data_IF_913223755721
#
_entry.id   IF_913223755721
#
_cell.length_a   1.000
_cell.length_b   1.000
_cell.length_c   1.000
_cell.angle_alpha   90.00
_cell.angle_beta   90.00
_cell.angle_gamma   90.00
#
_symmetry.space_group_name_H-M   'P 1'
#
loop_
_entity.id
_entity.type
_entity.pdbx_description
1 polymer ?
#
# COMPACT_ATOMS: atom_id res chain seq x y z
N UNK A 1 -4.36 -19.06 30.97
CA UNK A 1 -3.27 -18.97 29.82
C UNK A 1 -5.22 -19.28 28.77
N UNK A 2 -5.80 -18.34 28.45
CA UNK A 2 -7.24 -17.82 27.96
C UNK A 2 -7.10 -18.43 26.22
N UNK A 3 -7.08 -19.84 25.82
CA UNK A 3 -7.36 -19.80 24.39
C UNK A 3 -8.48 -20.11 23.98
N UNK A 4 -8.37 -18.60 23.61
CA UNK A 4 -9.70 -17.81 22.54
C UNK A 4 -9.92 -18.50 21.24
N UNK A 5 -10.61 -19.29 21.65
CA UNK A 5 -11.16 -20.40 20.33
C UNK A 5 -11.80 -19.39 19.08
N UNK A 6 -11.10 -18.76 18.19
CA UNK A 6 -11.53 -17.91 17.30
C UNK A 6 -12.36 -18.81 16.06
N UNK A 7 -13.45 -18.82 15.72
CA UNK A 7 -14.57 -19.05 14.78
C UNK A 7 -13.72 -18.74 13.19
N UNK A 8 -12.85 -19.64 13.27
CA UNK A 8 -12.12 -20.07 11.76
C UNK A 8 -13.34 -19.51 10.66
N UNK A 9 -13.98 -20.00 10.52
CA UNK A 9 -15.49 -19.64 9.63
C UNK A 9 -15.74 -17.88 9.88
N UNK A 10 -16.01 -17.40 10.68
CA UNK A 10 -16.59 -15.92 10.66
C UNK A 10 -15.41 -14.90 9.77
N UNK A 11 -13.82 -15.44 10.04
CA UNK A 11 -12.70 -14.97 9.71
C UNK A 11 -12.69 -14.78 8.44
N UNK A 12 -13.06 -15.97 7.61
CA UNK A 12 -12.98 -16.58 5.86
C UNK A 12 -13.84 -15.71 5.84
N UNK A 13 -15.52 -15.51 6.27
CA UNK A 13 -16.48 -14.65 5.66
C UNK A 13 -16.16 -13.62 5.27
N UNK A 14 -15.59 -12.51 6.34
CA UNK A 14 -15.22 -11.31 6.66
C UNK A 14 -13.70 -11.17 5.58
N UNK A 15 -13.08 -12.07 5.64
CA UNK A 15 -11.97 -11.55 4.11
C UNK A 15 -12.25 -11.60 3.23
N UNK A 16 -13.38 -12.53 2.66
CA UNK A 16 -13.89 -12.77 1.19
C UNK A 16 -14.79 -11.30 0.72
N UNK A 17 -15.47 -10.62 2.11
CA UNK A 17 -16.35 -9.70 1.89
C UNK A 17 -15.43 -8.39 1.51
N UNK A 18 -13.66 -8.41 2.34
CA UNK A 18 -13.12 -7.26 1.81
C UNK A 18 -12.25 -7.58 0.73
N UNK A 19 -12.16 -8.37 0.28
CA UNK A 19 -11.74 -9.17 -1.11
C UNK A 19 -13.15 -8.53 -1.99
N UNK A 20 -14.33 -8.85 -1.98
CA UNK A 20 -15.23 -8.40 -2.35
C UNK A 20 -15.28 -6.73 -2.62
N UNK A 21 -15.26 -5.94 -1.93
CA UNK A 21 -14.74 -4.82 -1.88
C UNK A 21 -13.35 -4.14 -2.52
N UNK A 22 -12.82 -4.55 -2.27
CA UNK A 22 -11.50 -4.05 -2.66
C UNK A 22 -11.11 -4.01 -4.73
N UNK A 23 -12.28 -5.45 -4.95
CA UNK A 23 -12.52 -5.35 -6.39
C UNK A 23 -13.11 -4.57 -6.94
N UNK A 24 -14.15 -4.25 -6.39
CA UNK A 24 -15.02 -3.29 -6.79
C UNK A 24 -14.77 -1.90 -6.76
N UNK A 25 -14.09 -1.66 -5.59
CA UNK A 25 -13.14 -0.70 -5.57
C UNK A 25 -12.15 -0.19 -6.83
N UNK A 26 -11.60 -1.29 -7.01
CA UNK A 26 -10.43 -1.34 -8.03
C UNK A 26 -10.64 -1.28 -9.53
N UNK A 27 -12.06 -1.37 -9.83
CA UNK A 27 -12.90 -1.56 -11.15
C UNK A 27 -13.40 -0.13 -11.13
N UNK A 28 -13.93 0.39 -10.28
CA UNK A 28 -14.53 1.89 -10.23
C UNK A 28 -13.39 3.04 -10.09
N UNK A 29 -12.17 2.83 -9.85
CA UNK A 29 -11.19 3.37 -9.79
C UNK A 29 -10.31 3.69 -11.36
N UNK A 30 -10.72 2.02 -11.97
CA UNK A 30 -9.44 1.90 -13.16
C UNK A 30 -9.84 3.31 -14.20
N UNK A 31 -10.72 4.07 -14.35
CA UNK A 31 -10.52 4.88 -15.37
C UNK A 31 -9.85 6.44 -14.76
N UNK A 32 -9.30 6.63 -13.59
CA UNK A 32 -9.07 7.47 -12.87
C UNK A 32 -7.21 7.54 -13.43
N UNK A 33 -6.67 8.60 -13.94
CA UNK A 33 -5.31 8.56 -14.20
C UNK A 33 -4.72 10.07 -13.45
N UNK A 34 -3.36 9.44 -12.76
CA UNK A 34 -2.72 10.51 -12.31
C UNK A 34 -1.42 10.68 -12.77
N UNK A 35 -1.65 11.95 -13.28
CA UNK A 35 -0.34 12.88 -13.85
C UNK A 35 0.78 12.97 -13.00
N UNK A 36 1.90 12.54 -13.17
CA UNK A 36 3.22 13.56 -12.41
C UNK A 36 2.98 15.08 -12.77
N UNK A 37 3.10 15.84 -12.24
CA UNK A 37 3.38 17.00 -12.55
C UNK A 37 4.50 17.47 -13.11
N UNK A 38 4.72 17.51 -14.53
CA UNK A 38 5.84 17.63 -15.40
C UNK A 38 7.04 19.15 -14.72
N UNK A 39 6.39 19.97 -13.82
CA UNK A 39 6.68 21.16 -13.55
C UNK A 39 7.04 20.97 -11.93
N UNK A 40 6.89 20.07 -11.78
CA UNK A 40 7.15 19.67 -9.66
C UNK A 40 8.39 19.02 -10.02
N UNK A 41 9.85 19.51 -10.62
CA UNK A 41 11.02 19.02 -10.59
C UNK A 41 11.44 18.33 -8.83
N UNK A 42 10.95 18.79 -8.17
CA UNK A 42 11.70 18.50 -6.74
C UNK A 42 11.27 17.66 -5.76
N UNK A 43 9.53 17.01 -6.65
CA UNK A 43 8.86 16.38 -6.51
C UNK A 43 8.55 14.96 -6.71
N UNK A 44 7.37 15.61 -7.55
CA UNK A 44 6.83 14.00 -8.44
C UNK A 44 7.91 13.12 -9.53
N UNK A 45 7.99 14.16 -10.11
CA UNK A 45 9.76 13.90 -10.86
C UNK A 45 11.03 13.19 -10.81
N UNK A 46 11.10 13.60 -9.28
CA UNK A 46 12.49 13.26 -8.85
C UNK A 46 12.20 11.85 -8.16
N UNK A 47 10.66 11.30 -7.73
CA UNK A 47 10.26 10.27 -7.07
C UNK A 47 10.22 9.73 -8.18
N UNK A 48 9.73 9.42 -9.05
CA UNK A 48 9.98 8.67 -10.33
C UNK A 48 10.86 8.06 -10.87
N UNK A 49 11.84 9.30 -11.03
CA UNK A 49 13.14 8.93 -11.54
C UNK A 49 14.29 8.16 -11.06
N UNK A 50 13.55 8.33 -9.39
CA UNK A 50 14.59 7.46 -8.50
C UNK A 50 14.29 5.99 -8.35
N UNK A 51 12.59 6.10 -8.97
CA UNK A 51 12.17 4.69 -9.09
C UNK A 51 12.38 3.81 -10.21
N UNK A 52 12.68 4.37 -11.70
CA UNK A 52 13.33 4.17 -12.56
C UNK A 52 14.64 3.60 -12.23
N UNK A 53 15.61 3.98 -11.60
CA UNK A 53 16.89 4.11 -11.18
C UNK A 53 17.28 2.68 -10.40
N UNK A 54 16.06 2.43 -9.15
CA UNK A 54 15.80 1.55 -8.09
C UNK A 54 15.32 0.04 -9.35
N UNK A 55 14.34 0.13 -10.42
CA UNK A 55 14.05 -0.82 -10.98
C UNK A 55 15.42 -1.16 -12.45
N UNK A 56 16.53 0.02 -12.76
CA UNK A 56 17.75 -0.40 -12.98
C UNK A 56 18.43 -1.29 -12.57
N UNK A 57 18.43 -1.82 -11.16
CA UNK A 57 19.52 -2.12 -10.42
C UNK A 57 20.05 -1.33 -9.58
N UNK A 58 20.15 0.33 -9.82
CA UNK A 58 21.15 1.28 -9.80
C UNK A 58 20.15 2.35 -8.49
N UNK A 59 21.15 1.81 -7.33
CA UNK A 59 20.32 2.08 -5.86
C UNK A 59 20.34 3.59 -5.43
N UNK A 60 19.17 3.95 -6.10
CA UNK A 60 18.88 5.37 -5.28
C UNK A 60 19.91 6.76 -6.27
N UNK A 61 20.51 5.81 -7.32
CA UNK A 61 20.91 7.12 -8.05
C UNK A 61 22.14 7.80 -7.96
N UNK A 62 22.21 9.07 -8.86
CA UNK A 62 23.06 10.24 -8.21
C UNK A 62 22.22 10.90 -6.56
N UNK A 63 23.18 10.31 -5.46
CA UNK A 63 22.69 11.66 -4.23
C UNK A 63 22.50 12.66 -4.07
N UNK A 64 21.59 13.50 -3.81
CA UNK A 64 21.96 15.06 -3.63
C UNK A 64 21.42 15.29 -2.46
N UNK A 65 20.65 16.08 -2.01
CA UNK A 65 20.28 16.64 -1.32
C UNK A 65 19.10 16.63 -1.39
N UNK A 66 18.42 16.68 -2.33
CA UNK A 66 16.18 16.58 -2.25
C UNK A 66 16.35 15.08 -2.01
N UNK A 67 17.28 14.39 -2.34
CA UNK A 67 16.51 12.46 -1.98
C UNK A 67 16.83 12.44 -0.77
N UNK A 68 17.82 13.03 -0.12
CA UNK A 68 17.75 12.66 1.23
C UNK A 68 16.74 13.13 2.45
N UNK A 69 15.99 14.68 1.38
CA UNK A 69 14.99 15.41 2.50
C UNK A 69 13.25 13.99 2.19
N UNK A 70 13.31 13.09 1.60
CA UNK A 70 12.03 12.63 0.50
C UNK A 70 11.98 11.20 1.57
N UNK A 71 13.55 10.44 1.68
CA UNK A 71 13.74 9.25 2.09
C UNK A 71 12.86 8.39 0.78
N UNK A 72 13.46 6.94 0.80
CA UNK A 72 13.36 6.44 -0.27
C UNK A 72 11.71 5.01 -0.58
N UNK A 73 11.46 5.33 0.36
CA UNK A 73 10.11 4.31 0.33
C UNK A 73 8.86 4.54 -1.00
N UNK A 74 8.55 5.99 -1.18
CA UNK A 74 7.72 5.62 -1.69
C UNK A 74 8.38 5.96 -3.11
N UNK A 75 9.70 6.30 -3.67
CA UNK A 75 10.09 5.26 -4.85
C UNK A 75 10.29 3.97 -4.62
N UNK A 76 10.47 3.19 -4.19
CA UNK A 76 10.67 2.02 -3.95
C UNK A 76 9.22 1.63 -3.90
N UNK A 77 7.69 1.98 -3.43
CA UNK A 77 6.75 1.69 -3.65
C UNK A 77 6.28 1.76 -5.14
N UNK A 78 6.38 2.79 -6.03
CA UNK A 78 6.25 3.05 -7.45
C UNK A 78 7.17 2.52 -8.33
N UNK A 79 8.37 1.95 -7.75
CA UNK A 79 9.00 0.49 -8.44
C UNK A 79 8.56 -0.38 -8.45
N UNK A 80 7.64 -0.99 -7.46
CA UNK A 80 7.37 -2.21 -7.46
C UNK A 80 5.60 -2.59 -8.48
N UNK A 81 5.08 -1.88 -7.94
CA UNK A 81 4.18 -1.40 -9.09
C UNK A 81 4.60 -1.49 -10.32
N UNK A 82 5.34 -0.97 -10.65
CA UNK A 82 6.09 -0.66 -11.95
C UNK A 82 6.49 -2.34 -12.77
N UNK A 83 7.10 -2.73 -12.07
CA UNK A 83 8.02 -4.14 -11.20
C UNK A 83 6.36 -4.99 -12.30
N UNK A 84 6.04 -5.10 -10.78
CA UNK A 84 4.37 -6.30 -11.53
C UNK A 84 3.31 -5.41 -12.44
N UNK A 85 4.05 -4.64 -13.77
CA UNK A 85 2.89 -4.11 -14.68
C UNK A 85 1.28 -3.47 -13.40
N UNK A 86 1.11 -3.21 -12.36
CA UNK A 86 0.01 -2.61 -11.69
C UNK A 86 0.03 -1.21 -11.62
N UNK A 87 -0.94 -0.55 -12.15
CA UNK A 87 -1.17 0.77 -12.34
C UNK A 87 -0.85 1.31 -10.75
N UNK A 88 -0.67 2.05 -10.39
CA UNK A 88 -0.44 3.35 -9.48
C UNK A 88 -1.43 3.38 -8.11
N UNK A 89 -2.70 3.40 -8.94
CA UNK A 89 -3.91 3.44 -8.14
C UNK A 89 -4.44 2.12 -7.57
N UNK A 90 -4.24 0.87 -8.03
CA UNK A 90 -4.21 -0.08 -7.64
C UNK A 90 -3.73 -0.70 -6.94
N UNK A 91 -2.16 -0.24 -6.80
CA UNK A 91 -1.05 -0.85 -5.81
C UNK A 91 -1.06 0.02 -4.62
N UNK A 92 -1.68 1.39 -4.70
CA UNK A 92 -2.63 2.06 -3.11
C UNK A 92 -3.40 1.48 -2.92
N UNK A 93 -4.56 1.01 -3.67
CA UNK A 93 -5.63 0.05 -2.96
C UNK A 93 -5.36 -0.88 -2.00
N UNK A 94 -4.65 -1.76 -3.04
CA UNK A 94 -3.78 -3.23 -2.20
C UNK A 94 -3.41 -2.96 -1.09
N UNK A 95 -2.19 -1.74 -1.18
CA UNK A 95 -1.67 -1.60 0.07
C UNK A 95 -2.50 -0.91 1.12
N UNK A 96 -3.85 0.05 1.22
CA UNK A 96 -4.33 0.89 1.64
C UNK A 96 -5.38 -0.76 2.47
N UNK A 97 -5.81 -1.66 1.37
CA UNK A 97 -6.92 -2.49 2.49
C UNK A 97 -5.45 -3.15 3.09
N UNK A 98 -4.50 -3.86 2.68
CA UNK A 98 -3.52 -4.28 3.77
C UNK A 98 -2.81 -3.91 5.01
N UNK A 99 -3.14 -2.66 4.79
CA UNK A 99 -3.09 -1.87 6.05
C UNK A 99 -4.00 -1.72 7.46
N UNK A 100 -5.70 -1.60 6.31
CA UNK A 100 -6.63 -2.11 7.70
C UNK A 100 -6.88 -3.18 7.75
N UNK A 101 -6.60 -4.36 7.58
CA UNK A 101 -6.97 -5.90 7.10
C UNK A 101 -5.63 -5.87 8.62
N UNK A 102 -5.05 -5.45 8.84
CA UNK A 102 -3.14 -5.86 9.22
C UNK A 102 -3.72 -4.77 11.10
N UNK A 103 -4.36 -3.48 10.97
CA UNK A 103 -5.07 -2.93 11.92
C UNK A 103 -6.36 -3.61 12.59
N UNK A 104 -6.74 -4.10 11.62
CA UNK A 104 -7.90 -4.70 12.25
C UNK A 104 -7.74 -5.75 13.15
N UNK A 105 -6.27 -6.67 12.85
CA UNK A 105 -5.81 -7.96 13.35
C UNK A 105 -4.86 -6.99 14.35
N UNK A 106 -5.01 -6.31 14.66
CA UNK A 106 -3.72 -5.43 16.01
C UNK A 106 -5.00 -5.09 16.86
N UNK A 107 -6.14 -4.11 16.58
CA UNK A 107 -6.92 -4.16 17.42
C UNK A 107 -8.00 -4.89 18.06
N UNK A 108 -8.48 -6.26 17.32
CA UNK A 108 -9.29 -7.23 17.36
C UNK A 108 -8.89 -7.97 19.11
N UNK A 109 -7.74 -7.63 19.87
CA UNK A 109 -7.41 -8.69 20.74
C UNK A 109 -7.55 -7.20 22.09
N UNK A 110 -7.23 -6.33 21.92
CA UNK A 110 -8.04 -5.17 22.65
C UNK A 110 -9.64 -5.11 22.46
N UNK A 111 -10.18 -4.95 21.73
CA UNK A 111 -11.57 -4.86 21.59
C UNK A 111 -12.03 -6.08 22.13
N UNK A 112 -12.24 -7.34 22.09
CA UNK A 112 -12.33 -8.32 22.97
C UNK A 112 -12.49 -8.62 24.21
N UNK A 113 -11.14 -8.08 24.42
CA UNK A 113 -10.77 -8.08 26.40
C UNK A 113 -11.82 -6.90 27.03
N UNK A 114 -12.32 -5.86 26.28
CA UNK A 114 -13.08 -4.65 26.98
C UNK A 114 -14.83 -5.55 27.14
N UNK A 115 -15.23 -6.42 26.34
CA UNK A 115 -16.22 -6.98 26.43
C UNK A 115 -16.63 -8.14 26.87
N UNK A 116 -15.26 -8.48 27.83
CA UNK A 116 -15.91 -9.70 28.53
C UNK A 116 -15.60 -9.45 30.25
N UNK A 117 -14.99 -8.06 30.95
CA UNK A 117 -15.58 -7.42 32.38
C UNK A 117 -17.13 -6.73 32.02
#
# INVERSE_FOLDING_TARGET
>A
MIRIKISHSKDKQFLLFAIFFLIIKIILMKDVTIYAITTAFADDQLMVHIAEKLLRLNWLGGYNHYTLAKGCFFPFFLAVGKFFHIDFISCVQIFYALSCYLFLRAIRPVIFFQWTI
#
